data_IF_328272157655
#
_entry.id   IF_328272157655
#
_cell.length_a   1.000
_cell.length_b   1.000
_cell.length_c   1.000
_cell.angle_alpha   90.00
_cell.angle_beta   90.00
_cell.angle_gamma   90.00
#
_symmetry.space_group_name_H-M   'P 1'
#
loop_
_entity.id
_entity.type
_entity.pdbx_description
1 polymer ?
#
# COMPACT_ATOMS: atom_id res chain seq x y z
N UNK A 1 -18.59 5.47 -26.50
CA UNK A 1 -17.01 5.74 -26.72
C UNK A 1 -17.33 5.41 -25.13
N UNK A 2 -16.42 3.99 -24.82
CA UNK A 2 -16.26 3.77 -23.74
C UNK A 2 -14.85 3.39 -23.22
N UNK A 3 -14.94 4.68 -22.31
CA UNK A 3 -13.10 4.50 -21.32
C UNK A 3 -13.42 3.92 -20.23
N UNK A 4 -12.21 2.89 -20.08
CA UNK A 4 -11.54 2.08 -18.54
C UNK A 4 -10.90 2.83 -17.91
N UNK A 5 -10.64 3.01 -16.50
CA UNK A 5 -10.28 3.33 -15.78
C UNK A 5 -9.93 1.92 -14.51
N UNK A 6 -9.01 1.35 -14.10
CA UNK A 6 -8.79 0.23 -13.18
C UNK A 6 -7.19 1.11 -12.03
N UNK A 7 -7.62 0.97 -10.95
CA UNK A 7 -6.80 1.02 -9.84
C UNK A 7 -6.64 -0.77 -8.92
N UNK A 8 -5.28 -1.28 -9.30
CA UNK A 8 -5.33 -2.49 -8.44
C UNK A 8 -3.86 -2.34 -7.92
N UNK A 9 -4.06 -3.03 -6.76
CA UNK A 9 -3.04 -3.02 -5.80
C UNK A 9 -2.64 -4.45 -5.54
N UNK A 10 -1.31 -5.24 -6.17
CA UNK A 10 -1.22 -6.46 -5.86
C UNK A 10 0.28 -6.72 -4.90
N UNK A 11 -0.19 -7.53 -4.46
CA UNK A 11 0.90 -8.08 -3.37
C UNK A 11 1.70 -9.00 -3.72
N UNK A 12 3.49 -9.07 -3.94
CA UNK A 12 3.98 -9.89 -4.65
C UNK A 12 5.18 -10.01 -4.16
N UNK A 13 5.40 -11.67 -4.01
CA UNK A 13 6.46 -11.97 -3.03
C UNK A 13 7.80 -11.50 -3.56
N UNK A 14 8.40 -11.10 -4.94
CA UNK A 14 9.44 -10.19 -5.67
C UNK A 14 9.37 -9.38 -6.24
N UNK A 15 9.35 -8.05 -5.74
CA UNK A 15 8.83 -6.98 -6.74
C UNK A 15 9.50 -7.04 -7.84
N UNK A 16 11.00 -7.30 -7.97
CA UNK A 16 12.01 -7.48 -9.21
C UNK A 16 11.65 -8.45 -10.63
N UNK A 17 11.27 -9.48 -9.73
CA UNK A 17 10.32 -10.19 -11.07
C UNK A 17 9.03 -9.88 -11.39
N UNK A 18 8.30 -9.15 -10.66
CA UNK A 18 6.64 -8.96 -10.97
C UNK A 18 6.96 -8.05 -11.60
N UNK A 19 8.10 -6.80 -11.65
CA UNK A 19 8.40 -5.35 -12.42
C UNK A 19 8.55 -6.24 -13.89
N UNK A 20 9.76 -6.49 -14.02
CA UNK A 20 10.21 -7.62 -15.24
C UNK A 20 9.24 -8.47 -16.15
N UNK A 21 7.89 -9.06 -15.45
CA UNK A 21 6.94 -9.42 -15.83
C UNK A 21 5.86 -8.63 -16.25
N UNK A 22 5.58 -7.40 -15.88
CA UNK A 22 4.68 -6.49 -16.19
C UNK A 22 5.00 -6.10 -17.12
N UNK A 23 6.09 -5.41 -17.42
CA UNK A 23 7.21 -5.03 -18.83
C UNK A 23 6.83 -6.24 -20.11
N UNK A 24 6.98 -7.18 -19.46
CA UNK A 24 6.58 -8.24 -20.79
C UNK A 24 5.21 -8.53 -20.83
N UNK A 25 4.35 -8.58 -20.11
CA UNK A 25 2.70 -8.12 -20.65
C UNK A 25 1.96 -7.12 -21.00
N UNK A 26 2.86 -5.58 -21.03
CA UNK A 26 2.51 -4.55 -21.54
C UNK A 26 3.03 -4.99 -22.98
N UNK A 27 4.12 -5.16 -22.87
CA UNK A 27 4.80 -5.33 -24.45
C UNK A 27 3.78 -6.09 -25.19
N UNK A 28 3.27 -7.72 -24.51
CA UNK A 28 2.58 -8.08 -25.56
C UNK A 28 1.42 -7.53 -26.20
N UNK A 29 0.72 -6.52 -25.31
CA UNK A 29 -0.83 -5.99 -25.75
C UNK A 29 -0.52 -4.83 -26.06
N UNK A 30 0.97 -4.87 -27.32
CA UNK A 30 0.87 -3.51 -27.63
C UNK A 30 0.77 -1.96 -26.88
N UNK A 31 0.88 -2.29 -25.56
CA UNK A 31 0.55 -1.24 -24.33
C UNK A 31 2.05 -0.44 -24.11
N UNK A 32 2.05 0.71 -23.50
CA UNK A 32 3.25 1.02 -22.77
C UNK A 32 3.05 1.39 -21.53
N UNK A 33 4.02 1.95 -20.35
CA UNK A 33 4.18 2.74 -19.68
C UNK A 33 4.20 3.73 -19.43
N UNK A 34 3.19 4.60 -19.11
CA UNK A 34 3.19 6.15 -19.31
C UNK A 34 4.16 6.38 -18.23
N UNK A 35 4.00 6.34 -17.12
CA UNK A 35 4.67 6.68 -15.71
C UNK A 35 4.94 5.26 -14.97
N UNK A 36 6.43 5.08 -14.08
CA UNK A 36 6.61 4.67 -13.36
C UNK A 36 7.70 5.67 -12.22
N UNK A 37 7.10 4.95 -10.63
CA UNK A 37 7.65 5.24 -9.70
C UNK A 37 8.23 4.17 -8.78
N UNK A 38 9.33 4.21 -8.25
CA UNK A 38 9.59 3.26 -6.88
C UNK A 38 10.17 3.46 -6.15
N UNK A 39 9.71 2.99 -4.72
CA UNK A 39 9.85 3.41 -3.57
C UNK A 39 10.10 2.44 -2.64
N UNK A 40 11.39 2.51 -2.13
CA UNK A 40 11.90 1.57 -1.27
C UNK A 40 11.76 2.31 0.34
N UNK A 41 10.93 1.72 1.43
CA UNK A 41 10.92 1.76 2.90
C UNK A 41 11.14 1.00 3.49
N UNK A 42 11.53 1.16 4.62
CA UNK A 42 12.11 -0.05 5.87
C UNK A 42 11.49 -1.27 5.90
N UNK A 43 10.15 -1.22 5.36
CA UNK A 43 9.11 -1.88 5.81
C UNK A 43 8.49 -2.52 4.47
N UNK A 44 8.92 -1.85 3.29
CA UNK A 44 7.70 -1.91 2.37
C UNK A 44 8.55 -1.82 1.20
N UNK A 45 8.82 -2.21 -0.01
CA UNK A 45 9.10 -2.04 -1.34
C UNK A 45 7.85 -2.04 -2.12
N UNK A 46 7.88 -0.84 -2.95
CA UNK A 46 6.46 -0.79 -3.66
C UNK A 46 6.78 -0.03 -5.19
N UNK A 47 5.91 -0.23 -6.37
CA UNK A 47 6.41 0.00 -7.75
C UNK A 47 4.72 0.53 -8.38
N UNK A 48 5.13 1.90 -8.15
CA UNK A 48 3.16 2.42 -8.94
C UNK A 48 4.27 2.53 -10.44
N UNK A 49 2.95 2.20 -11.33
CA UNK A 49 2.94 2.05 -12.75
C UNK A 49 1.48 2.77 -12.94
N UNK A 50 1.72 3.77 -14.32
CA UNK A 50 0.52 3.98 -15.32
C UNK A 50 0.53 3.25 -16.28
N UNK A 51 -0.02 2.15 -16.45
CA UNK A 51 0.01 1.68 -18.10
C UNK A 51 -1.09 2.74 -19.19
N UNK A 52 -1.13 2.71 -20.51
CA UNK A 52 -1.99 2.96 -21.06
C UNK A 52 -2.11 1.86 -22.33
N UNK A 53 -3.58 1.66 -22.85
CA UNK A 53 -4.01 0.40 -23.17
C UNK A 53 -4.85 0.28 -23.99
N UNK A 54 -4.86 -0.03 -24.96
CA UNK A 54 -6.24 0.05 -25.99
C UNK A 54 -7.32 -0.24 -24.89
N UNK A 55 -8.63 0.28 -25.60
CA UNK A 55 -9.65 -0.88 -24.60
C UNK A 55 -9.84 -2.03 -24.81
N UNK A 56 -9.74 -2.43 -26.12
CA UNK A 56 -9.79 -4.46 -26.49
C UNK A 56 -8.88 -4.85 -25.71
N UNK A 57 -7.74 -4.63 -25.55
CA UNK A 57 -6.91 -5.18 -24.32
C UNK A 57 -7.00 -4.73 -22.87
N UNK A 58 -7.48 -4.14 -22.59
CA UNK A 58 -7.83 -3.88 -21.18
C UNK A 58 -8.14 -4.99 -20.37
N UNK A 59 -8.98 -5.44 -20.79
CA UNK A 59 -9.25 -6.80 -19.84
C UNK A 59 -8.18 -7.96 -19.75
N UNK A 60 -7.81 -8.33 -20.87
CA UNK A 60 -6.51 -8.89 -20.70
C UNK A 60 -5.44 -8.46 -20.46
N UNK A 61 -4.90 -7.59 -20.21
CA UNK A 61 -3.83 -7.10 -19.46
C UNK A 61 -4.34 -7.07 -17.92
N UNK A 62 -5.28 -6.51 -17.90
CA UNK A 62 -5.58 -7.00 -16.64
C UNK A 62 -5.76 -7.79 -15.83
N UNK A 63 -6.49 -8.93 -16.47
CA UNK A 63 -6.47 -10.30 -15.85
C UNK A 63 -4.82 -11.04 -15.90
N UNK A 64 -3.99 -10.66 -16.85
CA UNK A 64 -2.52 -11.02 -17.10
C UNK A 64 -1.64 -10.31 -15.87
N UNK A 65 -1.92 -9.12 -15.28
CA UNK A 65 -1.45 -8.31 -14.17
C UNK A 65 -1.93 -9.12 -12.44
N UNK A 66 -3.07 -9.44 -12.99
CA UNK A 66 -3.91 -9.67 -11.57
C UNK A 66 -3.07 -10.83 -11.74
N UNK A 67 -2.11 -12.20 -11.98
CA UNK A 67 -1.83 -13.27 -11.96
C UNK A 67 -0.26 -13.09 -11.36
N UNK A 68 0.30 -11.89 -11.32
CA UNK A 68 1.89 -11.93 -10.89
C UNK A 68 1.56 -11.96 -8.93
N UNK A 69 0.48 -11.90 -8.73
CA UNK A 69 0.72 -11.89 -6.90
C UNK A 69 -0.76 -12.01 -6.80
N UNK A 70 -0.94 -11.61 -5.41
CA UNK A 70 -2.38 -12.07 -4.66
C UNK A 70 -2.91 -10.24 -4.65
N UNK A 71 -4.07 -10.06 -5.39
CA UNK A 71 -4.80 -8.51 -5.73
C UNK A 71 -5.29 -8.83 -4.63
N UNK A 72 -5.37 -7.61 -4.09
CA UNK A 72 -5.85 -6.80 -2.52
C UNK A 72 -6.79 -5.99 -2.91
N UNK A 73 -6.75 -5.23 -3.96
CA UNK A 73 -7.64 -3.64 -4.52
C UNK A 73 -7.77 -4.27 -5.32
N UNK A 74 -9.21 -3.99 -6.57
CA UNK A 74 -9.32 -3.90 -7.97
C UNK A 74 -10.46 -2.99 -7.91
N UNK A 75 -10.56 -1.94 -8.44
CA UNK A 75 -11.44 -0.92 -8.73
C UNK A 75 -11.35 -0.75 -10.27
N UNK A 76 -12.65 -1.14 -10.74
CA UNK A 76 -12.58 -0.62 -12.21
C UNK A 76 -13.95 -0.13 -12.63
N UNK A 77 -13.41 1.18 -13.18
CA UNK A 77 -14.13 2.36 -13.97
C UNK A 77 -14.82 2.56 -15.36
N UNK A 78 -15.76 2.29 -15.65
CA UNK A 78 -16.38 2.59 -17.04
C UNK A 78 -17.05 3.90 -17.39
N UNK A 79 -16.31 4.24 -18.32
CA UNK A 79 -17.06 5.63 -18.09
C UNK A 79 -17.46 5.87 -19.81
N UNK A 80 -18.77 6.28 -19.99
CA UNK A 80 -18.97 6.61 -21.60
C UNK A 80 -18.92 8.03 -22.29
N UNK A 81 -17.97 8.74 -22.46
CA UNK A 81 -17.83 9.61 -23.41
C UNK A 81 -18.09 10.13 -24.47
N UNK A 82 -18.92 9.36 -24.87
CA UNK A 82 -19.39 9.87 -26.57
C UNK A 82 -20.28 11.27 -26.11
N UNK A 83 -21.09 11.69 -25.83
CA UNK A 83 -21.88 12.41 -25.20
C UNK A 83 -20.88 13.72 -24.99
N UNK A 84 -20.15 13.58 -23.93
CA UNK A 84 -19.02 14.77 -23.43
C UNK A 84 -18.46 14.90 -24.62
N UNK A 85 -17.30 13.95 -25.90
CA UNK A 85 -16.78 14.49 -26.80
C UNK A 85 -17.93 15.06 -28.25
N UNK A 86 -19.36 14.79 -28.28
CA UNK A 86 -19.98 15.44 -28.91
C UNK A 86 -20.10 16.61 -28.99
N UNK A 87 -20.39 17.32 -27.17
CA UNK A 87 -20.71 18.28 -26.62
C UNK A 87 -19.74 19.28 -27.04
N UNK A 88 -18.98 18.43 -26.80
CA UNK A 88 -17.30 19.55 -26.41
C UNK A 88 -16.87 20.17 -28.10
N UNK A 89 -17.24 18.95 -29.11
CA UNK A 89 -16.96 19.37 -30.50
C UNK A 89 -17.20 20.00 -30.98
N UNK A 90 -18.84 20.18 -30.70
CA UNK A 90 -19.95 20.48 -31.16
C UNK A 90 -19.58 22.42 -30.77
N UNK A 91 -19.32 22.47 -29.87
CA UNK A 91 -19.25 23.92 -28.52
C UNK A 91 -17.68 24.34 -29.28
N UNK A 92 -16.62 23.74 -29.88
CA UNK A 92 -15.61 24.00 -30.43
C UNK A 92 -15.54 24.45 -31.58
N UNK A 93 -16.44 23.64 -32.74
CA UNK A 93 -17.23 24.21 -34.29
C UNK A 93 -18.10 25.89 -33.94
N UNK A 94 -18.57 26.07 -32.82
CA UNK A 94 -19.44 26.97 -32.96
C UNK A 94 -18.24 28.11 -32.17
N UNK A 95 -17.74 27.91 -31.82
CA UNK A 95 -16.37 28.72 -31.10
C UNK A 95 -15.21 29.59 -32.57
N UNK A 96 -15.35 28.20 -33.27
CA UNK A 96 -14.20 28.69 -34.00
C UNK A 96 -15.34 29.62 -35.57
N UNK A 97 -16.80 29.21 -35.48
CA UNK A 97 -17.38 29.98 -36.40
C UNK A 97 -17.58 31.42 -35.42
N UNK A 98 -17.48 31.37 -34.83
CA UNK A 98 -17.52 32.79 -33.82
C UNK A 98 -16.01 33.42 -34.02
N UNK A 99 -15.14 33.05 -34.34
CA UNK A 99 -13.91 33.61 -34.52
C UNK A 99 -13.85 34.10 -35.76
N UNK A 100 -14.23 33.18 -36.92
CA UNK A 100 -14.53 33.22 -38.39
C UNK A 100 -15.58 34.83 -38.57
N UNK A 101 -16.55 34.82 -37.62
CA UNK A 101 -17.50 35.94 -37.86
C UNK A 101 -16.63 37.25 -37.18
N UNK A 102 -15.66 37.24 -36.70
CA UNK A 102 -14.60 38.47 -35.66
C UNK A 102 -13.98 38.91 -36.71
N UNK A 103 -12.85 37.77 -37.51
CA UNK A 103 -12.15 38.41 -38.46
C UNK A 103 -12.83 39.04 -39.52
N UNK A 104 -14.03 38.19 -40.27
CA UNK A 104 -14.94 39.08 -41.32
C UNK A 104 -15.21 40.56 -40.87
N UNK A 105 -15.92 40.55 -39.42
CA UNK A 105 -16.09 42.17 -38.92
C UNK A 105 -15.06 42.87 -38.85
N UNK A 106 -13.93 42.20 -38.49
CA UNK A 106 -12.55 43.41 -38.41
C UNK A 106 -11.84 43.37 -39.52
N UNK A 107 -12.30 42.93 -41.00
CA UNK A 107 -11.64 43.59 -42.26
C UNK A 107 -13.06 44.10 -42.71
N UNK A 108 -13.77 44.82 -42.22
CA UNK A 108 -15.17 45.66 -42.56
C UNK A 108 -14.60 46.90 -41.71
N UNK A 109 -13.76 46.71 -40.58
CA UNK A 109 -14.07 47.76 -39.63
C UNK A 109 -13.19 49.14 -40.11
N UNK A 110 -13.80 50.24 -40.26
CA UNK A 110 -13.07 51.94 -40.30
C UNK A 110 -12.39 52.54 -39.29
N UNK A 111 -12.78 52.45 -37.89
CA UNK A 111 -12.33 52.99 -36.88
C UNK A 111 -11.11 52.04 -36.52
N UNK A 112 -10.57 52.92 -35.84
CA UNK A 112 -9.47 52.24 -35.24
C UNK A 112 -9.92 51.58 -33.13
N UNK A 113 -10.77 52.45 -32.91
CA UNK A 113 -12.15 52.27 -31.93
C UNK A 113 -12.61 51.00 -32.09
N UNK A 114 -13.21 50.56 -33.29
CA UNK A 114 -13.71 49.11 -33.62
C UNK A 114 -13.12 47.76 -33.95
N UNK A 115 -11.76 48.50 -34.16
CA UNK A 115 -10.91 47.51 -34.44
C UNK A 115 -10.17 46.95 -33.20
N UNK A 116 -9.95 47.88 -32.41
CA UNK A 116 -9.45 47.33 -31.20
C UNK A 116 -10.39 46.45 -30.22
N UNK A 117 -11.38 46.94 -30.28
CA UNK A 117 -12.80 45.88 -29.56
C UNK A 117 -12.84 45.01 -30.64
N UNK A 118 -12.88 44.73 -32.01
CA UNK A 118 -13.05 43.31 -32.24
C UNK A 118 -11.86 42.75 -31.97
N UNK A 119 -10.55 42.98 -31.80
CA UNK A 119 -9.03 41.92 -31.66
C UNK A 119 -9.56 41.74 -29.79
N UNK A 120 -10.07 42.36 -29.05
CA UNK A 120 -9.91 42.28 -27.46
C UNK A 120 -11.04 40.74 -27.56
N UNK A 121 -12.25 41.40 -28.34
CA UNK A 121 -13.11 39.67 -28.44
C UNK A 121 -12.63 38.79 -29.27
N UNK A 122 -11.61 38.62 -30.44
CA UNK A 122 -11.55 37.64 -30.81
C UNK A 122 -9.92 37.13 -29.91
N UNK A 123 -9.32 37.93 -28.96
CA UNK A 123 -8.59 37.64 -28.17
C UNK A 123 -9.45 36.63 -27.43
N UNK A 124 -10.09 36.88 -27.01
CA UNK A 124 -11.21 35.96 -25.96
C UNK A 124 -11.56 35.03 -26.14
N UNK A 125 -11.57 35.47 -27.93
CA UNK A 125 -12.46 33.88 -28.82
C UNK A 125 -11.38 33.26 -28.88
N UNK A 126 -10.21 33.25 -29.15
CA UNK A 126 -9.16 32.70 -29.35
C UNK A 126 -8.80 31.85 -28.25
N UNK A 127 -8.15 32.33 -26.93
CA UNK A 127 -8.67 31.52 -25.86
C UNK A 127 -9.26 31.04 -25.22
N UNK A 128 -10.44 31.06 -25.26
CA UNK A 128 -11.73 29.79 -25.56
C UNK A 128 -11.82 28.87 -26.33
N UNK A 129 -11.26 29.01 -27.95
CA UNK A 129 -10.52 27.67 -28.65
C UNK A 129 -9.99 27.11 -28.24
N UNK A 130 -8.51 27.78 -27.79
CA UNK A 130 -7.82 26.89 -27.23
C UNK A 130 -7.87 26.12 -25.80
N UNK A 131 -8.69 26.33 -25.31
CA UNK A 131 -8.71 25.63 -23.98
C UNK A 131 -9.88 24.73 -24.60
N UNK A 132 -11.14 24.86 -25.14
CA UNK A 132 -11.78 24.02 -25.95
C UNK A 132 -11.50 22.64 -26.38
N UNK A 133 -10.23 23.08 -27.54
CA UNK A 133 -9.68 22.23 -28.44
C UNK A 133 -8.53 21.36 -27.36
N UNK A 134 -8.02 21.87 -25.95
CA UNK A 134 -7.09 20.97 -25.36
C UNK A 134 -7.88 19.89 -24.40
N UNK A 135 -9.21 20.01 -23.50
CA UNK A 135 -10.57 19.50 -23.46
C UNK A 135 -10.66 18.48 -24.26
N UNK A 136 -10.70 19.00 -25.52
CA UNK A 136 -11.17 17.63 -26.43
C UNK A 136 -9.85 16.49 -27.12
N UNK A 137 -8.80 17.44 -27.34
CA UNK A 137 -7.82 16.48 -27.16
C UNK A 137 -7.58 15.64 -25.78
N UNK A 138 -7.42 16.04 -24.96
CA UNK A 138 -8.01 14.65 -23.61
C UNK A 138 -8.87 13.93 -23.56
N UNK A 139 -10.60 14.45 -24.10
CA UNK A 139 -11.20 13.38 -24.23
C UNK A 139 -10.96 12.33 -25.49
N UNK A 140 -10.35 12.40 -26.47
CA UNK A 140 -9.67 11.92 -27.70
C UNK A 140 -8.30 11.00 -27.04
N UNK A 141 -7.47 11.43 -26.09
CA UNK A 141 -6.80 10.67 -25.90
C UNK A 141 -7.26 9.29 -25.16
N UNK A 142 -8.50 9.90 -24.01
CA UNK A 142 -8.87 8.86 -23.08
C UNK A 142 -9.67 7.59 -24.10
N UNK A 143 -10.42 7.97 -24.66
CA UNK A 143 -11.36 7.21 -25.87
C UNK A 143 -9.84 5.88 -26.79
N UNK A 144 -9.06 6.83 -27.25
CA UNK A 144 -8.28 5.89 -27.53
C UNK A 144 -7.63 5.25 -26.63
N UNK A 145 -6.95 5.51 -25.63
CA UNK A 145 -6.49 4.66 -24.32
C UNK A 145 -7.10 4.19 -23.27
N UNK A 146 -7.28 3.39 -22.64
CA UNK A 146 -7.78 3.34 -21.39
C UNK A 146 -6.59 2.92 -20.73
N UNK A 147 -6.78 3.45 -19.33
CA UNK A 147 -5.60 3.84 -18.15
C UNK A 147 -5.96 2.71 -16.75
N UNK A 148 -4.46 1.93 -16.62
CA UNK A 148 -4.36 0.82 -15.37
C UNK A 148 -3.30 1.84 -14.31
N UNK A 149 -3.60 1.91 -13.44
CA UNK A 149 -2.93 2.68 -12.10
C UNK A 149 -2.62 0.69 -11.35
N UNK A 150 -1.32 0.57 -12.12
CA UNK A 150 -0.89 -0.49 -10.99
C UNK A 150 -0.02 -0.42 -9.72
N UNK A 151 -0.29 -0.83 -8.81
CA UNK A 151 0.67 -0.79 -7.60
C UNK A 151 1.02 -1.88 -7.46
N UNK A 152 2.34 -2.52 -7.21
CA UNK A 152 2.86 -3.62 -6.86
C UNK A 152 3.38 -3.40 -5.56
N UNK A 153 3.34 -3.77 -4.56
CA UNK A 153 3.67 -4.11 -3.40
C UNK A 153 4.78 -5.48 -3.12
N UNK A 154 5.55 -5.29 -2.13
CA UNK A 154 5.88 -6.37 -1.35
C UNK A 154 6.31 -5.53 0.12
N UNK A 155 5.94 -6.26 0.94
CA UNK A 155 6.13 -6.32 2.65
C UNK A 155 7.71 -7.09 3.05
N UNK A 156 8.41 -6.12 3.31
CA UNK A 156 9.84 -6.84 3.89
C UNK A 156 9.92 -6.97 5.08
N UNK A 157 9.89 -8.32 5.47
CA UNK A 157 9.55 -8.55 6.92
C UNK A 157 11.11 -7.76 8.09
N UNK A 158 10.73 -7.03 8.59
CA UNK A 158 11.52 -6.94 9.87
C UNK A 158 11.57 -8.18 10.49
N UNK A 159 12.74 -8.37 10.95
CA UNK A 159 13.34 -9.39 11.75
C UNK A 159 11.97 -8.66 13.09
N UNK A 160 10.90 -9.71 13.63
CA UNK A 160 10.00 -9.52 14.69
C UNK A 160 10.52 -10.24 15.71
N UNK A 161 11.29 -9.61 16.67
CA UNK A 161 11.66 -10.38 17.74
C UNK A 161 10.91 -11.40 18.23
N UNK A 162 10.98 -12.51 18.44
CA UNK A 162 10.67 -13.77 18.63
C UNK A 162 9.68 -14.22 19.72
N UNK A 163 10.27 -13.18 20.94
CA UNK A 163 9.62 -12.73 22.45
C UNK A 163 9.82 -11.42 22.61
N UNK A 164 8.18 -10.72 23.40
CA UNK A 164 8.14 -9.66 23.95
C UNK A 164 9.29 -9.16 24.38
N UNK A 165 9.95 -8.39 24.37
CA UNK A 165 11.47 -7.82 24.94
C UNK A 165 10.60 -7.24 26.31
N UNK A 166 10.60 -8.67 27.34
CA UNK A 166 10.03 -8.29 28.48
C UNK A 166 10.83 -6.88 29.10
N UNK A 167 9.62 -5.87 29.30
CA UNK A 167 10.23 -4.62 30.20
C UNK A 167 10.53 -5.17 31.65
N UNK A 168 11.75 -4.32 31.54
CA UNK A 168 13.09 -4.23 32.37
C UNK A 168 12.16 -4.28 33.87
N UNK A 169 11.29 -3.88 34.30
CA UNK A 169 10.16 -3.98 35.12
C UNK A 169 9.82 -5.25 35.42
N UNK A 170 8.93 -5.67 34.19
CA UNK A 170 8.53 -7.40 34.03
C UNK A 170 10.14 -8.37 34.47
N UNK A 171 11.17 -8.11 34.09
CA UNK A 171 12.40 -9.01 34.78
C UNK A 171 12.68 -8.35 36.04
N UNK A 172 12.49 -7.63 36.30
CA UNK A 172 12.84 -7.06 38.09
C UNK A 172 11.98 -7.56 38.86
N UNK A 173 10.36 -8.08 38.49
CA UNK A 173 9.61 -8.35 39.37
C UNK A 173 9.41 -10.03 39.30
N UNK A 174 9.68 -10.27 38.16
CA UNK A 174 10.09 -12.05 37.81
C UNK A 174 11.25 -12.32 38.56
N UNK A 175 12.38 -11.92 38.60
CA UNK A 175 13.53 -12.08 39.74
C UNK A 175 13.47 -12.34 41.11
N UNK A 176 12.40 -11.14 41.15
CA UNK A 176 12.12 -10.84 43.06
C UNK A 176 11.12 -12.49 43.49
N UNK A 177 10.20 -12.64 42.42
CA UNK A 177 9.91 -13.93 43.22
C UNK A 177 10.60 -14.88 43.19
N UNK A 178 11.56 -15.33 41.65
CA UNK A 178 12.34 -16.49 42.23
C UNK A 178 13.61 -16.49 43.12
N UNK A 179 13.79 -15.23 43.71
CA UNK A 179 14.31 -15.29 45.25
C UNK A 179 13.65 -15.20 46.31
N UNK A 180 12.34 -14.60 46.38
CA UNK A 180 11.47 -15.19 47.22
C UNK A 180 10.92 -16.70 47.30
N UNK A 181 11.28 -17.33 46.26
CA UNK A 181 11.05 -18.70 45.89
C UNK A 181 11.51 -19.68 46.43
N UNK A 182 13.37 -18.96 46.44
CA UNK A 182 14.26 -20.06 47.14
C UNK A 182 14.15 -19.61 48.59
N UNK A 183 14.22 -18.63 49.29
CA UNK A 183 14.00 -18.56 50.65
C UNK A 183 13.03 -19.61 51.04
N UNK A 184 11.99 -19.34 51.19
CA UNK A 184 10.42 -20.32 51.17
C UNK A 184 10.93 -21.62 51.24
N UNK A 185 12.00 -21.90 49.74
CA UNK A 185 12.33 -23.78 49.92
C UNK A 185 13.07 -23.85 50.74
N UNK A 186 13.84 -23.05 50.91
CA UNK A 186 14.87 -23.60 52.13
C UNK A 186 13.93 -23.73 53.77
N UNK A 187 13.02 -22.49 53.79
CA UNK A 187 12.50 -23.02 55.22
C UNK A 187 11.57 -24.23 55.20
N UNK A 188 11.01 -24.29 53.76
CA UNK A 188 10.21 -25.59 54.12
C UNK A 188 11.26 -26.93 53.87
N UNK A 189 12.31 -26.91 53.72
CA UNK A 189 13.43 -27.82 53.64
C UNK A 189 13.43 -27.93 55.39
N UNK A 190 13.77 -27.02 55.88
CA UNK A 190 13.73 -26.80 57.41
C UNK A 190 13.16 -27.44 58.31
N UNK A 191 11.47 -27.21 57.77
CA UNK A 191 10.24 -28.38 58.15
C UNK A 191 10.60 -29.59 58.12
N UNK A 192 11.22 -29.75 56.63
CA UNK A 192 11.31 -30.91 56.77
C UNK A 192 12.13 -32.02 57.44
N UNK A 193 12.89 -31.32 57.94
CA UNK A 193 14.10 -32.27 58.83
C UNK A 193 13.97 -32.66 60.77
N UNK A 194 12.53 -31.81 60.75
CA UNK A 194 12.38 -32.39 62.45
C UNK A 194 11.80 -33.31 62.64
N UNK A 195 11.52 -34.01 61.91
CA UNK A 195 11.04 -35.71 62.24
C UNK A 195 12.18 -36.65 62.44
N UNK A 196 13.69 -36.13 61.37
CA UNK A 196 14.60 -37.05 61.34
C UNK A 196 15.61 -36.24 62.57
N UNK A 197 15.54 -35.43 63.37
CA UNK A 197 15.60 -35.47 64.30
C UNK A 197 15.21 -35.21 65.62
N UNK A 198 14.13 -35.58 65.90
CA UNK A 198 13.16 -36.21 65.99
C UNK A 198 13.97 -37.94 66.78
N UNK A 199 13.77 -38.39 65.54
CA UNK A 199 14.15 -39.63 65.27
C UNK A 199 15.75 -40.29 65.72
N UNK A 200 16.42 -39.00 65.30
CA UNK A 200 17.57 -39.50 66.23
C UNK A 200 18.10 -39.14 67.35
N UNK A 201 16.69 -38.72 67.98
CA UNK A 201 17.61 -38.03 69.57
C UNK A 201 16.79 -39.28 70.24
N UNK A 202 15.99 -39.93 69.65
CA UNK A 202 15.41 -41.27 70.23
C UNK A 202 16.11 -42.30 70.46
N UNK A 203 16.76 -42.57 68.98
CA UNK A 203 17.82 -43.21 68.67
C UNK A 203 19.09 -43.45 69.39
N UNK A 204 19.51 -42.07 69.69
CA UNK A 204 20.32 -41.92 70.97
C UNK A 204 20.42 -42.08 71.97
N UNK A 205 19.12 -42.37 72.51
CA UNK A 205 17.99 -42.29 74.02
C UNK A 205 18.32 -43.60 74.01
N UNK A 206 17.68 -44.70 73.28
CA UNK A 206 18.01 -45.61 73.07
C UNK A 206 19.11 -46.46 72.89
N UNK A 207 20.40 -46.11 72.39
CA UNK A 207 21.74 -46.37 72.16
C UNK A 207 22.04 -46.42 73.40
N UNK A 208 21.80 -45.03 73.95
CA UNK A 208 22.55 -44.90 75.73
C UNK A 208 22.18 -45.60 76.52
N UNK A 209 19.97 -45.82 76.52
CA UNK A 209 19.83 -46.95 77.28
C UNK A 209 20.02 -48.38 77.47
N UNK A 210 19.92 -48.66 76.33
CA UNK A 210 20.65 -50.18 75.95
C UNK A 210 22.37 -50.34 76.58
N UNK A 211 23.38 -49.12 76.30
CA UNK A 211 24.70 -49.30 76.65
C UNK A 211 24.70 -49.52 78.15
N UNK A 212 23.86 -49.25 79.24
CA UNK A 212 23.65 -49.05 80.44
C UNK A 212 23.13 -50.18 81.19
N UNK A 213 22.80 -51.72 80.74
CA UNK A 213 22.53 -52.91 81.11
C UNK A 213 24.16 -53.24 81.52
N UNK A 214 23.83 -53.72 83.08
CA UNK A 214 25.37 -54.67 83.61
C UNK A 214 25.41 -55.80 83.12
N UNK A 215 26.38 -56.32 82.58
CA UNK A 215 26.72 -57.65 82.14
C UNK A 215 26.43 -58.60 83.77
N UNK A 216 25.64 -59.38 83.62
CA UNK A 216 25.79 -60.27 84.98
C UNK A 216 25.56 -61.47 84.07
N UNK A 217 26.49 -61.94 84.39
CA UNK A 217 27.30 -63.18 84.55
C UNK A 217 28.34 -63.57 85.05
#
# INVERSE_FOLDING_TARGET
MLVYKANVDINVDDLGKAATQVDSIVRRSGSWVSSATQTREEDIWRQEMTIRVRPQQFTVLLNGLAKLGTVENKAIEAEDVTSQHADVSARLRTKRALEQRYVGLLSQAKKISEVLEIEAKLGEAREDIEATESRLKTLNDEVAYSTIYLKLYQPLTLPTPEAPVLSFGSRMTEAFYGGWQLITSVLIGLVYLWPMLLLATVGVWLFKRWRRRPLSA
#
